data_IF_338507214121
#
_entry.id   IF_338507214121
#
_cell.length_a   1.000
_cell.length_b   1.000
_cell.length_c   1.000
_cell.angle_alpha   90.00
_cell.angle_beta   90.00
_cell.angle_gamma   90.00
#
_symmetry.space_group_name_H-M   'P 1'
#
loop_
_entity.id
_entity.type
_entity.pdbx_description
1 polymer ?
#
# COMPACT_ATOMS: atom_id res chain seq x y z
N UNK A 1 28.59 -1.02 -4.74
CA UNK A 1 27.59 -0.01 -4.98
C UNK A 1 26.62 0.12 -4.27
N UNK A 2 26.68 1.23 -3.06
CA UNK A 2 25.71 1.71 -2.22
C UNK A 2 24.49 1.50 -3.06
N UNK A 3 23.46 0.81 -2.17
CA UNK A 3 21.83 0.47 -2.55
C UNK A 3 21.57 1.76 -2.04
N UNK A 4 20.74 2.80 -3.21
CA UNK A 4 20.20 3.70 -2.59
C UNK A 4 19.24 3.72 -1.20
N UNK A 5 19.63 4.75 -0.28
CA UNK A 5 18.73 4.42 0.98
C UNK A 5 17.14 4.92 0.30
N UNK A 6 16.55 4.40 0.95
CA UNK A 6 14.86 4.38 0.85
C UNK A 6 14.17 5.37 1.52
N UNK A 7 14.75 6.13 1.98
CA UNK A 7 14.33 7.13 2.99
C UNK A 7 14.04 7.06 4.66
N UNK A 8 13.78 7.82 5.56
CA UNK A 8 12.98 7.69 6.74
C UNK A 8 11.52 6.43 6.67
N UNK A 9 12.23 5.79 8.06
CA UNK A 9 11.15 4.78 7.53
C UNK A 9 10.74 4.47 9.04
N UNK A 10 9.75 3.80 9.19
CA UNK A 10 9.16 2.90 10.80
C UNK A 10 8.91 1.68 10.12
N UNK A 11 9.06 1.09 11.21
CA UNK A 11 8.50 -0.66 10.97
C UNK A 11 7.15 -0.32 11.80
N UNK A 12 6.04 -1.53 10.45
CA UNK A 12 5.12 -1.77 10.97
C UNK A 12 4.51 -3.59 11.28
N UNK A 13 4.72 -3.56 12.49
CA UNK A 13 4.82 -4.99 12.51
C UNK A 13 2.80 -5.51 12.75
N UNK A 14 2.16 -5.79 12.04
CA UNK A 14 1.32 -6.53 12.05
C UNK A 14 1.00 -8.01 12.12
N UNK A 15 -0.03 -8.77 12.52
CA UNK A 15 -0.42 -10.31 12.58
C UNK A 15 -1.96 -10.41 11.99
N UNK A 16 -1.31 -10.94 11.06
CA UNK A 16 -2.94 -10.78 10.10
C UNK A 16 -3.01 -12.67 9.83
N UNK A 17 -4.64 -12.82 9.40
CA UNK A 17 -4.53 -14.44 9.52
C UNK A 17 -4.08 -14.74 8.04
N UNK A 18 -3.76 -16.29 8.07
CA UNK A 18 -2.60 -16.58 7.21
C UNK A 18 -3.05 -16.78 5.53
N UNK A 19 -5.04 -16.66 5.49
CA UNK A 19 -5.25 -16.92 4.13
C UNK A 19 -4.97 -15.48 3.70
N UNK A 20 -5.05 -14.22 4.35
CA UNK A 20 -4.43 -12.72 4.02
C UNK A 20 -3.27 -12.66 3.78
N UNK A 21 -2.34 -13.64 4.81
CA UNK A 21 -1.31 -13.35 4.04
C UNK A 21 -0.64 -14.17 2.58
N UNK A 22 -1.39 -15.25 2.35
CA UNK A 22 -1.06 -16.03 1.25
C UNK A 22 -1.95 -15.22 -0.26
N UNK A 23 -2.97 -14.78 0.26
CA UNK A 23 -3.77 -13.48 -0.95
C UNK A 23 -2.57 -12.42 -1.32
N UNK A 24 -2.20 -11.96 0.11
CA UNK A 24 -1.04 -10.87 -0.62
C UNK A 24 0.23 -11.15 -1.31
N UNK A 25 0.63 -12.54 -1.15
CA UNK A 25 1.88 -12.63 -1.62
C UNK A 25 1.54 -12.91 -3.22
N UNK A 26 0.28 -13.86 -3.25
CA UNK A 26 0.09 -14.16 -4.85
C UNK A 26 -0.05 -12.88 -5.21
N UNK A 27 -1.33 -11.74 -5.07
CA UNK A 27 -1.02 -10.48 -5.40
C UNK A 27 0.46 -9.65 -5.82
N UNK A 28 1.33 -9.94 -4.93
CA UNK A 28 2.44 -9.12 -4.83
C UNK A 28 3.19 -9.86 -6.28
N UNK A 29 3.00 -11.45 -6.77
CA UNK A 29 3.64 -12.02 -7.39
C UNK A 29 3.04 -11.65 -9.26
N UNK A 30 1.45 -11.11 -9.11
CA UNK A 30 0.78 -10.89 -9.93
C UNK A 30 1.74 -9.46 -10.69
N UNK A 31 1.88 -8.36 -9.57
CA UNK A 31 2.25 -7.38 -9.87
C UNK A 31 3.36 -6.96 -10.12
N UNK A 32 4.38 -8.53 -9.69
CA UNK A 32 5.70 -8.30 -10.16
C UNK A 32 6.64 -7.33 -9.43
N UNK A 33 6.03 -7.52 -7.71
CA UNK A 33 6.84 -6.32 -6.85
C UNK A 33 7.75 -7.49 -6.06
N UNK A 34 9.03 -7.20 -5.55
CA UNK A 34 10.02 -7.83 -5.31
C UNK A 34 10.37 -9.00 -3.98
N UNK A 35 9.12 -8.21 -3.13
CA UNK A 35 8.70 -8.77 -1.95
C UNK A 35 7.59 -8.20 -1.04
N UNK A 36 7.17 -8.63 0.06
CA UNK A 36 5.72 -8.80 0.52
C UNK A 36 5.86 -7.51 1.41
N UNK A 37 6.55 -6.78 1.70
CA UNK A 37 7.09 -5.84 3.06
C UNK A 37 6.69 -4.89 1.75
N UNK A 38 7.93 -4.84 0.53
CA UNK A 38 7.55 -3.74 -0.56
C UNK A 38 5.86 -3.62 -1.16
N UNK A 39 5.47 -4.37 -1.33
CA UNK A 39 4.52 -4.65 -1.80
C UNK A 39 3.22 -3.94 -0.80
N UNK A 40 3.24 -4.35 0.40
CA UNK A 40 2.33 -3.69 1.24
C UNK A 40 2.64 -2.27 1.65
N UNK A 41 3.77 -1.72 1.83
CA UNK A 41 4.36 -0.25 1.67
C UNK A 41 3.91 0.32 0.54
N UNK A 42 3.80 -0.08 -0.54
CA UNK A 42 3.46 0.37 -1.83
C UNK A 42 1.83 0.91 -1.73
N UNK A 43 1.07 -0.35 -1.02
CA UNK A 43 0.05 -0.07 -0.81
C UNK A 43 -0.65 0.63 0.05
N UNK A 44 0.38 0.79 0.89
CA UNK A 44 -0.01 1.83 2.36
C UNK A 44 0.34 3.39 1.79
N UNK A 45 1.11 3.66 0.61
CA UNK A 45 1.50 4.98 0.30
C UNK A 45 0.60 5.39 -1.00
N UNK A 46 0.15 4.45 -1.73
CA UNK A 46 -0.84 4.65 -2.36
C UNK A 46 -2.19 4.99 -2.03
N UNK A 47 -2.49 4.04 -0.91
CA UNK A 47 -3.87 4.15 0.19
C UNK A 47 -4.15 5.81 1.14
N UNK A 48 -2.71 6.08 1.25
CA UNK A 48 -2.90 7.43 1.89
C UNK A 48 -2.77 8.54 0.79
N UNK A 49 -2.73 8.41 -0.66
CA UNK A 49 -2.15 9.34 -1.52
C UNK A 49 -0.72 10.06 -1.77
N UNK A 50 -0.06 8.97 -1.03
CA UNK A 50 1.40 9.72 -1.36
C UNK A 50 2.12 8.67 -2.02
N UNK A 51 1.58 8.75 -3.50
CA UNK A 51 2.15 8.02 -4.90
C UNK A 51 3.71 8.19 -5.20
N UNK A 52 4.00 9.31 -4.67
CA UNK A 52 5.50 9.80 -4.72
C UNK A 52 6.27 8.63 -3.99
N UNK A 53 5.80 8.39 -2.96
CA UNK A 53 6.75 7.32 -1.96
C UNK A 53 6.69 5.65 -2.50
N UNK A 54 5.99 5.03 -3.83
CA UNK A 54 5.76 3.85 -4.11
C UNK A 54 7.20 4.00 -4.91
N UNK A 55 7.55 2.64 -4.82
CA UNK A 55 8.67 1.81 -5.45
C UNK A 55 8.64 1.25 -6.48
N UNK A 56 7.99 -0.04 -6.45
CA UNK A 56 8.08 -1.33 -7.24
C UNK A 56 6.23 -1.18 -7.55
N UNK A 57 5.65 -1.01 -7.12
CA UNK A 57 4.34 -1.30 -7.70
C UNK A 57 3.89 -0.41 -8.32
N UNK A 58 2.87 -0.69 -9.52
CA UNK A 58 2.31 0.54 -10.60
C UNK A 58 1.58 1.33 -10.37
N UNK A 59 1.32 2.49 -10.01
CA UNK A 59 0.45 3.19 -9.78
C UNK A 59 -0.97 3.21 -10.97
N UNK A 60 -0.62 2.05 -11.94
CA UNK A 60 -2.14 1.54 -13.19
C UNK A 60 -2.45 0.42 -12.64
N UNK A 61 -1.49 -0.99 -11.93
CA UNK A 61 -2.16 -1.91 -11.59
C UNK A 61 -3.02 -1.83 -10.30
N UNK A 62 -2.72 -1.02 -9.64
CA UNK A 62 -3.76 -0.94 -7.97
C UNK A 62 -5.54 -1.12 -8.58
N UNK A 63 -5.48 -1.95 -8.12
CA UNK A 63 -7.26 -2.48 -7.76
C UNK A 63 -7.77 -0.39 -6.99
N UNK A 64 -8.80 0.64 -8.04
CA UNK A 64 -9.27 1.54 -7.40
C UNK A 64 -10.27 1.02 -6.52
N UNK A 65 -10.91 -0.36 -6.60
CA UNK A 65 -11.98 -0.31 -5.82
C UNK A 65 -11.67 -1.47 -4.49
N UNK A 66 -10.43 -1.53 -4.04
CA UNK A 66 -10.11 -2.71 -3.25
C UNK A 66 -10.44 -2.00 -2.01
N UNK A 67 -10.78 -0.85 -1.58
CA UNK A 67 -11.17 0.36 -0.41
C UNK A 67 -12.71 0.93 -0.24
N UNK A 68 -13.20 0.59 0.66
CA UNK A 68 -14.53 1.95 0.44
C UNK A 68 -13.83 2.97 0.17
N UNK A 69 -14.31 4.12 -0.84
CA UNK A 69 -14.30 5.18 -0.77
C UNK A 69 -14.37 5.91 0.84
N UNK A 70 -13.16 6.29 1.47
CA UNK A 70 -13.88 6.63 2.49
C UNK A 70 -13.92 8.20 2.04
N UNK A 71 -15.59 7.83 2.17
CA UNK A 71 -16.28 9.61 2.16
C UNK A 71 -15.98 10.15 3.22
N UNK A 72 -15.25 11.12 2.94
CA UNK A 72 -14.78 12.11 3.57
C UNK A 72 -16.51 12.98 4.29
N UNK A 73 -16.93 12.63 5.23
CA UNK A 73 -17.95 13.18 5.76
C UNK A 73 -17.67 14.64 5.83
N UNK A 74 -17.71 15.18 4.97
CA UNK A 74 -18.10 16.71 5.15
C UNK A 74 -18.48 17.35 6.41
N UNK A 75 -18.11 18.16 7.42
CA UNK A 75 -18.54 18.64 8.34
C UNK A 75 -19.69 18.90 8.23
N UNK A 76 -20.74 18.99 8.55
CA UNK A 76 -22.12 19.61 8.34
C UNK A 76 -21.97 20.80 9.35
N UNK A 77 -21.50 21.65 9.20
CA UNK A 77 -22.05 23.38 9.74
C UNK A 77 -23.49 23.39 9.34
N UNK A 78 -24.33 22.86 10.15
CA UNK A 78 -25.75 23.73 10.70
C UNK A 78 -25.57 25.01 11.22
N UNK A 79 -26.65 26.16 10.65
CA UNK A 79 -26.72 27.66 10.91
C UNK A 79 -27.30 27.77 12.22
#
# INVERSE_FOLDING_TARGET
MGMASKGERRLLAARIPTEVYRILEDRRRDAGVGSLSQYVADLLASYTGRTDLIRELDSKVLPQDVLPAARASSPTSTP
#
